data_IF_181412169258
#
_entry.id   IF_181412169258
#
_cell.length_a   1.000
_cell.length_b   1.000
_cell.length_c   1.000
_cell.angle_alpha   90.00
_cell.angle_beta   90.00
_cell.angle_gamma   90.00
#
_symmetry.space_group_name_H-M   'P 1'
#
loop_
_entity.id
_entity.type
_entity.pdbx_description
1 polymer ?
#
# COMPACT_ATOMS: atom_id res chain seq x y z
N UNK A 1 -19.88 -36.51 -8.54
CA UNK A 1 -19.52 -36.08 -7.32
C UNK A 1 -18.36 -35.42 -6.10
N UNK A 2 -17.18 -35.14 -6.83
CA UNK A 2 -16.42 -34.34 -6.22
C UNK A 2 -16.44 -32.93 -6.09
N UNK A 3 -17.48 -32.44 -7.21
CA UNK A 3 -17.75 -31.22 -7.21
C UNK A 3 -18.90 -30.66 -6.15
N UNK A 4 -19.81 -31.67 -5.48
CA UNK A 4 -20.87 -31.80 -4.71
C UNK A 4 -19.98 -31.92 -3.06
N UNK A 5 -19.24 -32.72 -3.08
CA UNK A 5 -18.49 -32.90 -2.06
C UNK A 5 -17.84 -31.50 -1.80
N UNK A 6 -16.68 -31.03 -2.54
CA UNK A 6 -15.81 -29.37 -2.24
C UNK A 6 -16.98 -28.75 -2.08
N UNK A 7 -18.39 -28.27 -2.62
CA UNK A 7 -19.79 -27.68 -2.06
C UNK A 7 -19.88 -27.69 -0.66
N UNK A 8 -19.90 -29.08 -0.76
CA UNK A 8 -20.14 -29.43 1.16
C UNK A 8 -19.51 -28.92 2.41
N UNK A 9 -18.15 -28.86 1.82
CA UNK A 9 -16.90 -28.49 3.07
C UNK A 9 -17.03 -27.04 2.63
N UNK A 10 -17.36 -26.53 1.38
CA UNK A 10 -17.07 -25.21 1.64
C UNK A 10 -18.02 -24.37 2.55
N UNK A 11 -19.65 -25.30 2.43
CA UNK A 11 -20.93 -25.01 3.44
C UNK A 11 -20.77 -24.95 4.56
N UNK A 12 -20.02 -25.68 5.44
CA UNK A 12 -19.82 -26.06 6.35
C UNK A 12 -18.74 -25.49 6.78
N UNK A 13 -17.49 -25.25 6.01
CA UNK A 13 -16.62 -24.20 6.52
C UNK A 13 -16.36 -23.07 5.33
N UNK A 14 -17.55 -21.92 5.24
CA UNK A 14 -17.39 -20.88 4.31
C UNK A 14 -15.97 -19.92 5.07
N UNK A 15 -15.46 -19.75 3.78
CA UNK A 15 -14.43 -18.59 3.44
C UNK A 15 -14.05 -17.61 4.39
N UNK A 16 -14.13 -17.36 5.31
CA UNK A 16 -14.13 -16.27 6.60
C UNK A 16 -12.63 -15.10 6.01
N UNK A 17 -13.12 -14.05 5.58
CA UNK A 17 -11.77 -12.75 5.41
C UNK A 17 -11.02 -12.88 6.39
N UNK A 18 -10.08 -12.65 6.66
CA UNK A 18 -8.82 -13.06 6.97
C UNK A 18 -8.77 -11.43 8.19
N UNK A 19 -9.50 -9.95 7.89
CA UNK A 19 -9.56 -9.55 8.47
C UNK A 19 -11.03 -8.63 8.75
N UNK A 20 -12.14 -8.59 9.65
CA UNK A 20 -13.29 -8.30 10.16
C UNK A 20 -13.27 -6.55 9.76
N UNK A 21 -12.05 -6.29 10.63
CA UNK A 21 -11.54 -4.27 10.47
C UNK A 21 -10.70 -4.02 9.76
N UNK A 22 -9.95 -2.87 9.19
CA UNK A 22 -9.00 -2.72 8.92
C UNK A 22 -8.10 -1.18 9.73
N UNK A 23 -7.05 -1.19 10.06
CA UNK A 23 -6.29 0.08 11.14
C UNK A 23 -6.52 1.35 10.09
N UNK A 24 -6.31 2.24 11.05
CA UNK A 24 -6.18 3.65 10.76
C UNK A 24 -5.50 4.45 9.70
N UNK A 25 -5.82 4.64 8.36
CA UNK A 25 -4.58 5.02 7.60
C UNK A 25 -3.63 6.79 8.30
N UNK A 26 -4.76 7.42 8.69
CA UNK A 26 -4.97 8.86 8.79
C UNK A 26 -3.55 8.38 10.35
N UNK A 27 -3.65 7.54 11.17
CA UNK A 27 -2.49 7.46 12.08
C UNK A 27 -1.12 7.22 11.60
N UNK A 28 -0.95 6.14 10.41
CA UNK A 28 0.71 6.09 9.95
C UNK A 28 0.70 7.20 8.83
N UNK A 29 -0.27 7.65 8.32
CA UNK A 29 0.29 9.17 7.65
C UNK A 29 0.70 9.87 8.76
N UNK A 30 -0.25 9.99 9.70
CA UNK A 30 0.44 11.19 10.76
C UNK A 30 2.10 10.65 11.00
N UNK A 31 2.25 9.77 11.58
CA UNK A 31 3.63 9.15 11.71
C UNK A 31 4.77 9.66 10.66
N UNK A 32 4.32 8.98 9.29
CA UNK A 32 5.64 9.39 8.23
C UNK A 32 5.68 10.66 8.02
N UNK A 33 4.43 11.36 7.90
CA UNK A 33 5.17 12.73 8.15
C UNK A 33 5.65 13.62 8.92
N UNK A 34 5.97 13.02 10.19
CA UNK A 34 7.24 13.24 11.36
C UNK A 34 8.53 12.55 11.09
N UNK A 35 8.89 11.99 10.18
CA UNK A 35 10.09 11.89 9.53
C UNK A 35 10.08 12.29 8.16
N UNK A 36 11.22 13.62 8.33
CA UNK A 36 11.77 14.11 7.38
C UNK A 36 12.94 13.44 6.17
N UNK A 37 12.51 13.33 5.30
CA UNK A 37 13.30 12.36 4.03
C UNK A 37 14.56 12.94 4.54
N UNK A 38 15.21 14.10 4.36
CA UNK A 38 16.43 14.67 4.45
C UNK A 38 17.91 13.66 5.28
N UNK A 39 16.56 13.43 6.67
CA UNK A 39 17.50 12.50 7.74
C UNK A 39 17.97 11.52 7.89
N UNK A 40 16.97 10.92 7.21
CA UNK A 40 16.61 9.51 7.48
C UNK A 40 17.91 8.59 6.83
N UNK A 41 18.31 7.72 7.45
CA UNK A 41 19.05 6.59 6.97
C UNK A 41 18.17 5.83 5.24
N UNK A 42 18.90 5.42 4.78
CA UNK A 42 18.98 4.33 3.50
C UNK A 42 18.07 3.18 3.84
N UNK A 43 17.92 2.58 4.78
CA UNK A 43 17.20 1.44 5.33
C UNK A 43 15.42 1.79 5.41
N UNK A 44 15.66 3.10 6.23
CA UNK A 44 14.57 3.63 7.03
C UNK A 44 13.41 5.21 6.06
N UNK A 45 14.42 5.63 4.87
CA UNK A 45 13.82 6.00 3.73
C UNK A 45 13.08 4.66 2.81
N UNK A 46 13.91 4.06 2.28
CA UNK A 46 13.24 2.79 1.49
C UNK A 46 11.90 2.46 2.49
N UNK A 47 11.77 2.39 3.43
CA UNK A 47 10.58 1.81 4.39
C UNK A 47 9.58 2.82 4.22
N UNK A 48 9.83 3.92 4.48
CA UNK A 48 9.18 5.41 4.27
C UNK A 48 8.42 5.07 2.67
N UNK A 49 9.33 4.98 1.87
CA UNK A 49 9.04 5.32 0.16
C UNK A 49 8.13 3.59 -0.04
N UNK A 50 8.65 3.15 0.41
CA UNK A 50 7.75 1.52 0.19
C UNK A 50 5.88 1.58 0.78
N UNK A 51 5.99 2.32 2.07
CA UNK A 51 4.89 2.23 2.76
C UNK A 51 4.03 3.38 2.11
N UNK A 52 4.60 4.69 1.51
CA UNK A 52 4.22 5.54 0.70
C UNK A 52 3.27 5.09 -0.70
N UNK A 53 4.21 4.88 -1.32
CA UNK A 53 4.22 4.12 -2.62
C UNK A 53 2.83 2.83 -2.05
N UNK A 54 2.99 1.93 -1.60
CA UNK A 54 1.53 1.06 -1.24
C UNK A 54 0.51 2.15 -0.99
N UNK A 55 0.34 2.11 -0.04
CA UNK A 55 -0.79 3.76 0.55
C UNK A 55 -1.42 4.15 -0.84
N UNK A 56 -0.60 4.77 -1.44
CA UNK A 56 -0.92 5.74 -2.91
C UNK A 56 -1.37 5.27 -4.19
N UNK A 57 -0.75 4.03 -4.82
CA UNK A 57 -0.80 3.10 -5.81
C UNK A 57 -1.85 1.86 -5.41
N UNK A 58 -1.86 1.52 -4.13
CA UNK A 58 -2.78 0.29 -3.86
C UNK A 58 -1.57 -1.29 -4.29
N UNK A 59 -0.65 -0.96 -4.77
CA UNK A 59 0.33 -2.14 -5.16
C UNK A 59 0.77 -3.33 -3.91
N UNK A 60 0.90 -4.43 -4.56
CA UNK A 60 1.48 -5.00 -3.74
C UNK A 60 2.84 -5.22 -3.59
N UNK A 61 3.27 -5.50 -2.37
CA UNK A 61 4.92 -6.08 -2.43
C UNK A 61 6.04 -6.71 -3.44
N UNK A 62 5.14 -7.13 -3.95
CA UNK A 62 5.71 -8.05 -5.14
C UNK A 62 5.78 -6.80 -6.88
N UNK A 63 4.77 -6.10 -6.83
CA UNK A 63 4.52 -5.22 -7.66
C UNK A 63 5.68 -3.60 -7.33
N UNK A 64 6.02 -3.09 -6.24
CA UNK A 64 6.60 -2.86 -5.40
C UNK A 64 8.25 -2.89 -5.75
N UNK A 65 8.46 -4.17 -5.84
CA UNK A 65 9.78 -5.39 -6.20
C UNK A 65 10.11 -5.05 -7.50
N UNK A 66 9.10 -4.94 -8.11
CA UNK A 66 8.74 -5.31 -9.73
C UNK A 66 9.26 -3.46 -10.35
N UNK A 67 9.32 -2.51 -9.49
CA UNK A 67 9.35 -1.49 -10.21
C UNK A 67 10.87 -0.87 -11.05
N UNK A 68 10.61 -0.95 -12.17
CA UNK A 68 11.80 -0.59 -12.82
C UNK A 68 12.34 0.92 -13.11
N UNK A 69 13.65 0.81 -12.26
CA UNK A 69 14.24 2.68 -12.39
C UNK A 69 14.14 3.13 -13.52
N UNK A 70 14.75 2.25 -14.32
CA UNK A 70 15.05 2.69 -15.90
C UNK A 70 14.13 3.43 -16.20
N UNK A 71 12.80 3.29 -15.69
CA UNK A 71 11.58 3.69 -16.23
C UNK A 71 10.86 5.09 -15.69
N UNK A 72 11.72 5.68 -14.92
CA UNK A 72 11.39 6.95 -14.46
C UNK A 72 11.41 7.71 -15.10
N UNK A 73 10.45 8.52 -14.80
CA UNK A 73 10.49 9.84 -15.30
C UNK A 73 9.52 11.19 -14.70
N UNK A 74 10.42 11.96 -13.78
CA UNK A 74 10.33 12.79 -13.34
C UNK A 74 9.79 14.44 -13.82
N UNK A 75 8.56 14.51 -13.77
CA UNK A 75 8.04 16.16 -13.87
C UNK A 75 7.59 16.89 -12.81
N UNK A 76 7.09 18.31 -13.34
CA UNK A 76 6.71 19.44 -12.46
C UNK A 76 5.70 18.26 -11.92
N UNK A 77 4.70 17.76 -12.52
CA UNK A 77 3.11 17.10 -11.98
C UNK A 77 3.11 16.00 -11.07
N UNK A 78 4.34 15.39 -11.08
CA UNK A 78 4.46 13.79 -10.34
C UNK A 78 5.58 13.40 -11.30
N UNK A 79 5.73 11.71 -10.97
CA UNK A 79 6.41 10.85 -10.90
C UNK A 79 5.41 9.57 -12.08
N UNK A 80 6.00 9.44 -12.75
CA UNK A 80 6.11 8.29 -13.91
C UNK A 80 6.95 7.09 -13.97
N UNK A 81 6.23 5.71 -13.69
CA UNK A 81 6.97 4.52 -13.54
C UNK A 81 6.21 3.25 -14.28
N UNK A 82 7.36 2.41 -14.83
CA UNK A 82 6.76 1.16 -15.07
C UNK A 82 7.34 0.23 -14.04
N UNK A 83 6.50 -1.24 -14.34
CA UNK A 83 6.71 -2.34 -13.90
C UNK A 83 7.65 -3.12 -14.77
N UNK A 84 8.75 -3.71 -14.43
CA UNK A 84 9.11 -4.62 -15.07
C UNK A 84 8.97 -6.11 -15.48
N UNK A 85 7.90 -6.46 -14.98
CA UNK A 85 7.21 -7.48 -15.17
C UNK A 85 5.75 -7.31 -15.03
N UNK A 86 4.92 -8.09 -15.51
CA UNK A 86 3.63 -8.49 -15.83
C UNK A 86 3.46 -8.68 -14.33
N UNK A 87 1.95 -8.55 -13.81
CA UNK A 87 1.18 -8.58 -12.07
C UNK A 87 0.44 -9.74 -12.60
N UNK A 88 0.05 -10.67 -11.92
CA UNK A 88 0.20 -12.03 -11.83
C UNK A 88 -1.43 -11.87 -12.23
N UNK A 89 -2.11 -10.92 -12.19
CA UNK A 89 -3.80 -10.40 -12.53
C UNK A 89 -3.27 -10.57 -13.94
N UNK A 90 -2.34 -10.02 -14.92
CA UNK A 90 -2.55 -10.02 -16.13
C UNK A 90 -2.19 -10.61 -16.89
N UNK A 91 -2.98 -11.31 -17.92
CA UNK A 91 -2.87 -12.13 -19.01
C UNK A 91 -2.12 -11.88 -20.36
N UNK A 92 -1.92 -10.43 -20.30
CA UNK A 92 -0.92 -9.96 -21.44
C UNK A 92 -1.05 -8.44 -21.36
N UNK A 93 -0.59 -7.81 -22.55
CA UNK A 93 -0.62 -6.04 -22.70
C UNK A 93 0.60 -5.42 -22.33
N UNK A 94 0.75 -4.06 -22.71
CA UNK A 94 1.57 -3.63 -22.62
C UNK A 94 2.06 -3.49 -21.02
N UNK A 95 3.32 -3.53 -20.52
CA UNK A 95 3.49 -3.37 -18.90
C UNK A 95 2.96 -1.59 -18.82
N UNK A 96 2.06 -1.43 -17.69
CA UNK A 96 1.57 -0.86 -17.20
C UNK A 96 2.19 0.58 -16.53
N UNK A 97 2.45 1.76 -17.14
CA UNK A 97 3.25 3.00 -16.51
C UNK A 97 2.00 3.55 -15.50
N UNK A 98 2.35 3.80 -14.28
CA UNK A 98 2.16 4.29 -13.04
C UNK A 98 2.01 5.75 -13.03
N UNK A 99 1.01 6.53 -12.69
CA UNK A 99 1.36 7.56 -12.80
C UNK A 99 1.25 8.28 -11.09
N UNK A 100 2.00 8.66 -10.61
CA UNK A 100 2.34 9.58 -8.82
C UNK A 100 1.75 11.07 -9.15
N UNK A 101 0.64 11.62 -9.39
CA UNK A 101 0.65 13.08 -8.87
C UNK A 101 1.35 13.76 -7.65
N UNK A 102 2.23 14.86 -7.93
CA UNK A 102 2.31 15.19 -7.05
C UNK A 102 1.60 16.03 -5.76
N UNK A 103 1.89 15.80 -4.39
CA UNK A 103 1.21 16.18 -3.02
C UNK A 103 1.79 17.53 -2.80
N UNK A 104 1.20 18.54 -2.17
CA UNK A 104 1.51 19.54 -1.74
C UNK A 104 2.32 19.62 -0.04
N UNK A 105 1.52 18.37 0.64
CA UNK A 105 2.41 18.08 1.75
C UNK A 105 3.84 17.47 1.43
N UNK A 106 4.87 18.13 1.39
CA UNK A 106 6.22 17.60 0.89
C UNK A 106 6.70 16.39 1.51
N UNK A 107 6.31 15.71 2.97
CA UNK A 107 6.76 14.84 3.81
C UNK A 107 6.35 13.77 3.41
N UNK A 108 4.94 13.73 2.65
CA UNK A 108 3.77 12.50 2.29
C UNK A 108 3.90 12.42 0.94
N UNK A 109 4.93 13.41 0.52
CA UNK A 109 4.77 13.53 -0.87
C UNK A 109 5.71 11.97 -1.50
N UNK A 110 5.01 10.99 -2.00
CA UNK A 110 5.41 9.67 -2.40
C UNK A 110 6.98 10.18 -3.93
N UNK A 111 6.48 11.08 -4.83
CA UNK A 111 6.87 11.36 -5.67
C UNK A 111 8.85 11.95 -5.40
N UNK A 112 8.55 12.90 -4.39
CA UNK A 112 10.00 13.62 -3.62
C UNK A 112 10.54 12.59 -2.84
N UNK A 113 10.03 11.38 -2.00
CA UNK A 113 10.48 10.64 -1.19
C UNK A 113 11.08 9.69 -1.76
N UNK A 114 10.04 9.36 -3.43
CA UNK A 114 11.16 8.85 -4.23
C UNK A 114 12.14 9.24 -5.08
N UNK A 115 12.38 10.43 -5.43
CA UNK A 115 13.65 11.45 -5.77
C UNK A 115 14.89 11.41 -4.64
N UNK A 116 14.62 11.67 -3.07
CA UNK A 116 15.36 11.63 -2.24
C UNK A 116 15.92 10.15 -2.05
N UNK A 117 15.28 9.08 -2.85
CA UNK A 117 16.04 8.19 -2.22
C UNK A 117 16.90 7.52 -3.29
N UNK A 118 16.55 7.96 -5.15
CA UNK A 118 16.75 7.71 -5.39
C UNK A 118 18.85 8.53 -6.19
N UNK A 119 18.65 9.54 -5.46
CA UNK A 119 19.71 10.45 -5.16
C UNK A 119 20.65 9.79 -3.51
N UNK A 120 20.03 9.76 -2.61
CA UNK A 120 21.04 8.77 -2.10
C UNK A 120 21.53 7.05 -2.52
N UNK A 121 20.56 6.72 -2.81
CA UNK A 121 21.17 5.16 -3.47
C UNK A 121 21.88 5.76 -4.61
N UNK A 122 22.24 6.30 -5.56
CA UNK A 122 22.98 6.46 -6.66
C UNK A 122 24.69 5.97 -6.55
N UNK A 123 25.14 6.30 -5.51
CA UNK A 123 26.66 5.68 -5.33
C UNK A 123 26.60 4.27 -5.01
N UNK A 124 25.49 3.59 -4.70
CA UNK A 124 25.51 2.19 -4.10
C UNK A 124 25.38 1.20 -5.66
N UNK A 125 24.75 2.57 -6.51
CA UNK A 125 24.47 1.56 -7.84
C UNK A 125 25.53 1.02 -8.88
N UNK A 126 24.90 -0.22 -8.98
CA UNK A 126 26.12 -1.31 -10.34
C UNK A 126 25.63 -1.40 -11.10
N UNK A 127 25.48 -2.23 -12.30
CA UNK A 127 25.34 -2.69 -13.16
C UNK A 127 24.19 -4.09 -12.91
N UNK A 128 24.58 -4.82 -11.49
CA UNK A 128 23.88 -5.96 -11.33
C UNK A 128 22.67 -4.90 -10.66
N UNK A 129 22.33 -3.83 -10.14
CA UNK A 129 21.13 -3.65 -8.86
C UNK A 129 20.59 -2.45 -9.92
N UNK A 130 21.00 -2.04 -10.86
CA UNK A 130 20.24 -0.87 -11.72
C UNK A 130 19.18 -1.26 -12.12
N UNK A 131 18.88 -2.10 -12.14
CA UNK A 131 16.76 -2.36 -12.95
C UNK A 131 15.90 -1.97 -11.99
N UNK A 132 16.37 -2.25 -10.50
CA UNK A 132 15.38 -1.98 -9.40
C UNK A 132 15.01 -0.66 -9.01
N UNK A 133 13.85 -0.66 -8.20
CA UNK A 133 14.18 0.97 -7.34
C UNK A 133 14.53 0.69 -6.14
N UNK A 134 14.41 -0.78 -5.51
CA UNK A 134 14.28 -1.44 -4.25
C UNK A 134 15.76 -1.82 -4.38
N UNK A 135 16.97 -0.99 -3.45
CA UNK A 135 18.16 -2.21 -2.99
C UNK A 135 18.53 -2.17 -1.64
N UNK A 136 18.71 -3.37 -1.30
CA UNK A 136 19.03 -4.09 0.29
C UNK A 136 19.95 -2.81 0.96
N UNK A 137 19.91 -2.64 2.02
CA UNK A 137 20.68 -1.77 3.03
C UNK A 137 21.69 -2.30 3.39
N UNK A 138 21.90 -2.79 3.22
CA UNK A 138 23.35 -3.95 3.40
C UNK A 138 24.15 -5.17 2.62
N UNK A 139 25.20 -4.98 2.96
CA UNK A 139 26.24 -5.89 1.81
C UNK A 139 26.43 -5.10 0.05
N UNK A 140 26.50 -5.95 -0.53
CA UNK A 140 26.13 -5.55 -2.02
C UNK A 140 25.03 -4.71 -2.36
N UNK A 141 24.11 -4.54 -1.77
CA UNK A 141 22.95 -3.93 -1.82
C UNK A 141 22.01 -3.98 -3.30
N UNK A 142 21.75 -5.85 -2.79
CA UNK A 142 21.37 -6.60 -4.21
C UNK A 142 19.64 -6.18 -4.43
N UNK A 143 18.62 -6.82 -5.61
CA UNK A 143 17.58 -6.79 -5.25
C UNK A 143 16.74 -6.94 -4.22
N UNK A 144 16.06 -6.43 -3.96
CA UNK A 144 15.07 -6.45 -2.59
C UNK A 144 13.65 -7.13 -3.13
N UNK A 145 13.76 -8.45 -2.56
CA UNK A 145 12.42 -9.38 -2.60
C UNK A 145 11.29 -8.57 -2.05
N UNK A 146 9.88 -9.23 -2.59
CA UNK A 146 8.82 -8.99 -2.17
C UNK A 146 8.41 -8.91 -0.35
N UNK A 147 9.30 -9.81 -0.34
CA UNK A 147 9.29 -10.40 1.36
C UNK A 147 9.81 -9.10 2.64
N UNK A 148 10.98 -8.82 1.89
CA UNK A 148 11.69 -8.21 2.49
C UNK A 148 11.12 -6.44 2.35
N UNK A 149 9.92 -5.69 0.96
CA UNK A 149 9.16 -4.51 1.06
C UNK A 149 8.23 -5.13 2.19
N UNK A 150 7.52 -5.98 2.05
CA UNK A 150 6.32 -6.05 3.20
C UNK A 150 6.76 -6.14 4.88
N UNK A 151 7.92 -6.64 4.78
CA UNK A 151 8.68 -6.69 6.15
C UNK A 151 9.01 -5.03 6.64
N UNK A 152 9.52 -4.46 6.13
CA UNK A 152 9.50 -2.83 6.20
C UNK A 152 8.31 -2.17 6.57
N UNK A 153 7.15 -2.54 5.65
CA UNK A 153 5.72 -1.48 5.47
C UNK A 153 5.11 -2.37 6.93
N UNK A 154 5.36 -3.78 6.96
CA UNK A 154 4.86 -3.90 8.45
C UNK A 154 5.46 -3.12 9.67
N UNK A 155 6.94 -3.24 9.27
CA UNK A 155 7.60 -2.03 10.96
C UNK A 155 6.83 -0.92 10.78
N UNK A 156 6.90 0.01 9.04
CA UNK A 156 6.63 1.13 9.86
C UNK A 156 5.19 1.16 10.25
N UNK A 157 4.46 0.20 10.05
CA UNK A 157 2.80 0.22 10.76
C UNK A 157 2.86 -0.29 12.32
N UNK A 158 4.08 -0.97 12.33
CA UNK A 158 4.40 -0.85 13.98
C UNK A 158 4.74 -0.05 14.84
N UNK A 159 5.87 0.36 14.37
CA UNK A 159 5.81 2.50 14.42
C UNK A 159 4.99 3.34 14.28
N UNK A 160 3.95 3.12 13.72
CA UNK A 160 3.02 3.95 13.81
C UNK A 160 1.88 3.71 14.38
N UNK A 161 1.80 2.67 15.33
CA UNK A 161 0.80 2.31 16.67
C UNK A 161 -0.30 1.02 16.04
N UNK A 162 0.11 0.37 14.96
CA UNK A 162 -0.66 -0.37 14.11
C UNK A 162 -0.62 -1.91 14.81
N UNK A 163 -1.69 -3.00 15.24
CA UNK A 163 -1.45 -3.82 15.91
C UNK A 163 -0.92 -4.70 14.72
N UNK A 164 0.42 -4.85 14.34
CA UNK A 164 1.15 -6.00 13.33
C UNK A 164 1.18 -7.44 13.84
N UNK A 165 0.40 -7.99 15.11
CA UNK A 165 0.36 -9.42 15.40
C UNK A 165 -1.12 -9.61 14.39
N UNK A 166 -2.03 -8.54 14.53
CA UNK A 166 -3.44 -8.97 13.70
C UNK A 166 -2.69 -8.52 12.41
N UNK A 167 -2.58 -7.48 12.12
CA UNK A 167 -2.27 -6.81 10.59
C UNK A 167 -1.13 -7.21 10.35
N UNK A 168 -0.76 -7.32 8.52
CA UNK A 168 0.48 -7.41 8.12
C UNK A 168 0.88 -6.55 7.25
N UNK A 169 2.23 -6.34 6.09
CA UNK A 169 2.34 -5.37 5.55
C UNK A 169 1.43 -5.32 4.32
N UNK A 170 1.03 -6.51 3.78
CA UNK A 170 -0.14 -6.89 2.62
C UNK A 170 -1.35 -6.13 2.88
N UNK A 171 -1.87 -5.58 3.86
CA UNK A 171 -2.96 -5.26 4.83
C UNK A 171 -3.31 -3.57 4.36
N UNK A 172 -1.93 -2.86 4.21
CA UNK A 172 -1.75 -1.66 3.62
C UNK A 172 -2.63 -1.25 2.71
N UNK A 173 -3.04 -2.43 1.46
CA UNK A 173 -3.87 -2.20 0.38
C UNK A 173 -5.41 -2.47 0.51
N UNK A 174 -5.59 -2.61 1.90
CA UNK A 174 -6.91 -2.92 2.28
C UNK A 174 -7.47 -1.53 2.61
N UNK A 175 -6.59 -1.69 3.91
CA UNK A 175 -6.41 0.11 4.47
C UNK A 175 -6.73 1.07 3.28
N UNK A 176 -5.73 1.36 2.77
CA UNK A 176 -5.54 2.03 1.59
C UNK A 176 -7.16 2.65 0.61
N UNK A 177 -7.33 1.32 0.10
CA UNK A 177 -8.71 1.18 -1.14
C UNK A 177 -9.81 1.46 -0.06
N UNK A 178 -9.79 1.12 1.13
CA UNK A 178 -11.14 1.48 2.46
C UNK A 178 -10.92 3.25 2.77
N UNK A 179 -10.16 3.86 3.14
CA UNK A 179 -9.42 5.02 2.37
C UNK A 179 -10.21 5.66 1.93
N UNK A 180 -9.48 4.97 0.60
CA UNK A 180 -10.44 5.92 -0.75
C UNK A 180 -11.68 5.82 -0.72
N UNK A 181 -12.26 4.74 -0.80
CA UNK A 181 -13.68 5.00 -1.01
C UNK A 181 -14.39 5.70 0.14
N UNK A 182 -13.64 5.95 1.28
CA UNK A 182 -14.46 6.50 2.65
C UNK A 182 -14.46 7.85 2.17
N UNK A 183 -13.37 8.49 1.97
CA UNK A 183 -13.34 9.82 0.72
C UNK A 183 -13.72 9.89 -0.35
N UNK A 184 -14.65 9.40 -0.40
CA UNK A 184 -15.23 9.53 -1.54
C UNK A 184 -15.02 9.47 -3.28
N UNK A 185 -13.62 8.36 -3.53
CA UNK A 185 -13.17 8.52 -4.52
C UNK A 185 -13.86 7.01 -4.94
N UNK A 186 -14.10 7.11 -6.49
CA UNK A 186 -15.00 6.44 -7.68
C UNK A 186 -14.34 4.87 -7.05
N UNK A 187 -15.23 3.99 -7.40
CA UNK A 187 -15.28 3.01 -7.02
C UNK A 187 -14.14 2.67 -8.68
N UNK A 188 -14.78 2.81 -9.80
CA UNK A 188 -13.66 2.94 -11.15
C UNK A 188 -12.93 3.00 -10.58
N UNK A 189 -12.44 4.43 -10.23
CA UNK A 189 -11.01 4.66 -9.93
C UNK A 189 -10.24 3.46 -9.21
N UNK A 190 -10.82 3.08 -7.87
CA UNK A 190 -10.15 2.34 -7.06
C UNK A 190 -9.81 0.93 -7.56
N UNK A 191 -11.10 0.44 -8.57
CA UNK A 191 -10.72 -0.66 -9.08
C UNK A 191 -9.59 -0.66 -9.87
N UNK A 192 -9.66 0.45 -10.46
CA UNK A 192 -8.43 0.63 -11.40
C UNK A 192 -6.91 1.13 -10.92
N UNK A 193 -6.70 1.28 -10.20
CA UNK A 193 -5.43 1.60 -9.39
C UNK A 193 -5.85 0.04 -8.47
N UNK A 194 -6.42 -0.43 -7.87
CA UNK A 194 -6.63 -1.76 -7.05
C UNK A 194 -6.38 -2.69 -8.50
N UNK A 195 -6.43 -2.90 -9.77
CA UNK A 195 -6.88 -4.15 -10.48
C UNK A 195 -7.12 -5.30 -9.57
N UNK A 196 -8.69 -4.50 -9.76
CA UNK A 196 -9.78 -5.77 -9.48
C UNK A 196 -10.28 -5.59 -10.43
N UNK A 197 -10.89 -7.34 -11.19
CA UNK A 197 -11.68 -7.12 -12.27
C UNK A 197 -13.16 -6.71 -11.91
N UNK A 198 -13.65 -7.37 -10.65
CA UNK A 198 -14.93 -6.97 -10.37
C UNK A 198 -14.85 -6.15 -8.88
N UNK A 199 -16.05 -5.19 -8.83
CA UNK A 199 -16.57 -4.28 -7.33
C UNK A 199 -16.46 -5.85 -6.48
N UNK A 200 -17.15 -6.97 -6.45
CA UNK A 200 -17.53 -7.77 -5.65
C UNK A 200 -16.38 -8.16 -5.33
N UNK A 201 -15.01 -8.04 -5.74
CA UNK A 201 -13.98 -8.46 -5.24
C UNK A 201 -13.38 -7.73 -4.38
N UNK A 202 -13.49 -6.35 -4.36
CA UNK A 202 -13.10 -4.93 -3.90
C UNK A 202 -14.20 -5.17 -1.99
N UNK A 203 -15.40 -5.14 -2.49
CA UNK A 203 -15.97 -5.01 -1.46
C UNK A 203 -15.96 -6.43 -0.51
N UNK A 204 -15.89 -7.36 -1.40
CA UNK A 204 -15.87 -8.93 -0.28
C UNK A 204 -14.46 -8.97 0.38
N UNK A 205 -13.20 -8.74 -0.29
CA UNK A 205 -12.21 -8.99 0.49
C UNK A 205 -11.10 -7.79 1.13
N UNK A 206 -11.72 -6.20 0.40
CA UNK A 206 -10.83 -5.33 0.71
C UNK A 206 -11.77 -3.89 1.11
N UNK A 207 -12.61 -3.93 0.95
CA UNK A 207 -13.81 -2.75 1.35
C UNK A 207 -13.92 -3.23 3.47
N UNK A 208 -13.30 -2.08 3.85
CA UNK A 208 -13.64 -2.44 5.58
C UNK A 208 -13.36 -1.05 6.08
N UNK A 209 -14.12 -1.27 7.57
CA UNK A 209 -14.30 -0.18 8.23
C UNK A 209 -13.00 -0.30 8.85
N UNK A 210 -12.57 0.99 9.39
CA UNK A 210 -11.25 0.96 10.33
C UNK A 210 -11.91 0.85 11.44
N UNK A 211 -11.16 0.37 12.40
CA UNK A 211 -11.57 -0.17 13.50
C UNK A 211 -11.95 0.55 14.30
N UNK A 212 -13.15 1.27 15.10
CA UNK A 212 -13.16 2.23 15.36
C UNK A 212 -12.31 2.82 16.97
N UNK A 213 -11.83 3.35 17.31
CA UNK A 213 -10.70 3.79 18.50
C UNK A 213 -12.01 4.26 19.66
N UNK A 214 -11.48 3.16 21.05
CA UNK A 214 -13.00 3.39 21.68
C UNK A 214 -13.28 4.68 22.53
N UNK A 215 -12.46 5.68 22.10
CA UNK A 215 -12.60 6.57 22.70
C UNK A 215 -13.56 7.65 21.64
N UNK A 216 -14.04 7.08 20.61
CA UNK A 216 -15.33 7.58 19.96
C UNK A 216 -16.80 6.76 20.14
N UNK A 217 -17.38 6.91 21.03
CA UNK A 217 -18.33 5.74 21.65
C UNK A 217 -19.52 5.78 20.38
N UNK A 218 -20.25 5.00 19.92
CA UNK A 218 -21.14 5.27 18.52
C UNK A 218 -22.39 5.42 19.72
N UNK A 219 -22.77 5.23 21.16
CA UNK A 219 -23.07 5.59 21.65
C UNK A 219 -23.98 7.16 21.88
N UNK A 220 -22.94 8.09 21.66
CA UNK A 220 -23.27 9.69 21.63
C UNK A 220 -23.89 9.59 19.98
N UNK A 221 -23.53 9.87 19.19
CA UNK A 221 -23.83 9.66 17.87
C UNK A 221 -26.01 8.98 17.44
N UNK A 222 -25.81 8.07 18.32
CA UNK A 222 -26.91 7.31 18.18
C UNK A 222 -27.95 8.46 19.26
N UNK A 223 -27.74 8.50 20.33
CA UNK A 223 -28.80 9.63 21.70
C UNK A 223 -28.38 10.89 21.32
N UNK A 224 -28.19 11.67 20.45
CA UNK A 224 -28.33 12.97 19.57
C UNK A 224 -29.60 12.69 18.71
N UNK A 225 -29.79 11.77 17.59
CA UNK A 225 -30.69 11.63 17.14
C UNK A 225 -32.49 11.91 17.77
N UNK A 226 -32.70 11.69 19.09
CA UNK A 226 -33.74 11.18 19.59
C UNK A 226 -34.32 12.29 20.29
N UNK A 227 -33.81 13.53 20.19
CA UNK A 227 -34.39 14.81 20.57
C UNK A 227 -34.85 15.85 19.71
N UNK A 228 -36.02 15.37 18.90
CA UNK A 228 -36.88 16.10 17.85
C UNK A 228 -38.22 16.87 18.86
N UNK A 229 -37.78 18.01 19.22
CA UNK A 229 -38.91 18.54 19.91
C UNK A 229 -39.88 19.22 19.09
#
# INVERSE_FOLDING_TARGET
MVVLLMKGIRNQNPPRPKYQSTWDVDMVLNYLRGQENASLSVGALASKLATLLSLATLNRASELAGIDKRSMSFTAEGVSFSLSKFRKAQRGGALQSIFLKKLADEQLDPGRCLSRYCEVTEKYRTDKNSERLFIGSVGQHPHVQSSTISAWIKKELKAAGVDTERFSGHSTRGAAASKAAASGVSVESILSAGHWSAESTFTRFYRRDAAINPSTSVAGAVLSLGKIA
#
